data_IF_979327757322
#
_entry.id   IF_979327757322
#
_cell.length_a   1.000
_cell.length_b   1.000
_cell.length_c   1.000
_cell.angle_alpha   90.00
_cell.angle_beta   90.00
_cell.angle_gamma   90.00
#
_symmetry.space_group_name_H-M   'P 1'
#
loop_
_entity.id
_entity.type
_entity.pdbx_description
1 polymer ?
#
# COMPACT_ATOMS: atom_id res chain seq x y z
N UNK A 1 40.98 -43.93 54.22
CA UNK A 1 40.32 -42.48 54.11
C UNK A 1 39.42 -42.09 53.43
N UNK A 2 37.99 -42.53 53.70
CA UNK A 2 37.17 -41.85 53.05
C UNK A 2 36.67 -41.25 51.96
N UNK A 3 37.26 -40.13 52.76
CA UNK A 3 36.55 -38.55 52.56
C UNK A 3 37.01 -37.52 51.21
N UNK A 4 37.92 -38.03 50.65
CA UNK A 4 38.34 -37.59 49.37
C UNK A 4 37.20 -37.81 47.76
N UNK A 5 36.87 -38.89 47.72
CA UNK A 5 35.66 -38.94 46.56
C UNK A 5 34.34 -38.30 46.97
N UNK A 6 34.11 -38.20 48.35
CA UNK A 6 32.79 -37.52 48.22
C UNK A 6 32.75 -35.76 47.82
N UNK A 7 34.06 -35.25 48.28
CA UNK A 7 34.02 -34.04 47.83
C UNK A 7 34.41 -33.72 45.93
N UNK A 8 35.25 -34.39 45.41
CA UNK A 8 34.83 -34.62 43.86
C UNK A 8 34.03 -35.06 43.72
N UNK A 9 32.87 -35.12 44.44
CA UNK A 9 31.67 -35.63 43.86
C UNK A 9 30.22 -34.48 43.92
N UNK A 10 31.08 -33.77 45.02
CA UNK A 10 30.14 -32.16 45.26
C UNK A 10 30.53 -31.32 44.10
N UNK A 11 32.07 -31.33 44.09
CA UNK A 11 32.33 -30.07 43.03
C UNK A 11 32.24 -30.24 41.75
N UNK A 12 31.89 -31.65 41.32
CA UNK A 12 31.07 -32.07 40.15
C UNK A 12 29.89 -32.11 39.58
N UNK A 13 28.92 -32.19 40.64
CA UNK A 13 27.50 -31.31 40.99
C UNK A 13 27.62 -30.24 40.75
N UNK A 14 28.07 -29.43 41.17
CA UNK A 14 28.22 -27.95 41.67
C UNK A 14 28.58 -27.19 39.94
N UNK A 15 29.52 -27.94 39.97
CA UNK A 15 30.04 -27.25 38.18
C UNK A 15 28.84 -27.43 37.31
N UNK A 16 28.22 -28.61 37.20
CA UNK A 16 27.02 -28.82 36.12
C UNK A 16 25.58 -28.08 36.26
N UNK A 17 25.52 -27.95 37.79
CA UNK A 17 24.48 -26.99 38.24
C UNK A 17 24.82 -25.33 37.63
N UNK A 18 25.92 -25.10 37.81
CA UNK A 18 26.49 -23.59 37.23
C UNK A 18 26.12 -23.56 36.14
N UNK A 19 27.00 -24.69 35.34
CA UNK A 19 26.78 -24.80 33.97
C UNK A 19 25.33 -24.59 33.11
N UNK A 20 24.45 -25.48 34.09
CA UNK A 20 23.18 -24.90 33.52
C UNK A 20 22.49 -24.26 33.50
N UNK A 21 22.48 -23.18 34.83
CA UNK A 21 22.01 -22.17 35.50
C UNK A 21 22.57 -21.06 34.12
N UNK A 22 24.16 -20.74 34.02
CA UNK A 22 24.67 -20.35 32.70
C UNK A 22 23.86 -20.27 30.97
N UNK A 23 23.51 -21.87 31.05
CA UNK A 23 23.13 -21.85 29.61
C UNK A 23 21.36 -21.49 29.85
N UNK A 24 20.69 -21.36 30.39
CA UNK A 24 19.51 -21.15 30.50
C UNK A 24 19.39 -19.49 30.66
N UNK A 25 19.88 -19.10 31.37
CA UNK A 25 20.28 -17.52 31.06
C UNK A 25 20.70 -16.67 29.91
N UNK A 26 21.92 -17.48 28.91
CA UNK A 26 22.06 -17.29 27.41
C UNK A 26 21.08 -17.40 26.77
N UNK A 27 20.19 -18.46 26.79
CA UNK A 27 19.32 -19.03 26.08
C UNK A 27 18.01 -18.67 26.49
N UNK A 28 17.81 -18.02 27.44
CA UNK A 28 16.44 -17.04 28.07
C UNK A 28 16.10 -15.80 27.31
N UNK A 29 17.53 -15.24 28.03
CA UNK A 29 18.11 -13.70 27.14
C UNK A 29 17.73 -13.89 25.56
N UNK A 30 18.25 -14.53 24.49
CA UNK A 30 18.35 -14.66 23.36
C UNK A 30 16.70 -14.71 22.62
N UNK A 31 16.26 -15.74 23.34
CA UNK A 31 14.83 -15.80 23.05
C UNK A 31 14.05 -14.40 23.45
N UNK A 32 14.02 -13.94 24.70
CA UNK A 32 13.99 -12.70 24.68
C UNK A 32 13.83 -11.26 24.43
N UNK A 33 14.99 -11.27 23.53
CA UNK A 33 15.93 -10.23 22.67
C UNK A 33 15.36 -10.55 21.08
N UNK A 34 15.21 -11.78 20.65
CA UNK A 34 14.14 -11.88 19.58
C UNK A 34 12.94 -11.17 19.39
N UNK A 35 12.17 -11.91 20.95
CA UNK A 35 10.95 -11.96 20.66
C UNK A 35 10.63 -9.59 20.59
N UNK A 36 11.63 -9.13 21.15
CA UNK A 36 11.28 -7.92 21.65
C UNK A 36 11.52 -7.10 19.72
N UNK A 37 12.65 -7.78 19.52
CA UNK A 37 12.99 -7.44 17.64
C UNK A 37 11.63 -7.27 17.19
N UNK A 38 11.18 -8.45 17.12
CA UNK A 38 9.66 -9.23 16.09
C UNK A 38 8.90 -8.05 16.64
N UNK A 39 8.39 -8.23 18.06
CA UNK A 39 7.21 -7.01 18.37
C UNK A 39 7.74 -5.51 17.52
N UNK A 40 8.61 -5.28 18.12
CA UNK A 40 8.96 -3.83 17.41
C UNK A 40 8.85 -3.92 16.08
N UNK A 41 9.39 -4.77 15.13
CA UNK A 41 9.08 -4.85 13.62
C UNK A 41 7.80 -4.49 13.39
N UNK A 42 7.07 -5.54 13.95
CA UNK A 42 5.68 -5.41 13.55
C UNK A 42 4.37 -4.17 14.15
N UNK A 43 5.11 -3.53 15.12
CA UNK A 43 4.83 -2.09 15.52
C UNK A 43 5.07 -1.16 14.28
N UNK A 44 6.05 -0.97 13.85
CA UNK A 44 6.83 0.23 13.28
C UNK A 44 6.01 -0.34 11.72
N UNK A 45 6.13 -1.08 11.03
CA UNK A 45 5.28 -1.53 10.24
C UNK A 45 4.04 -1.74 10.10
N UNK A 46 3.32 -1.96 11.14
CA UNK A 46 2.11 -1.31 11.52
C UNK A 46 1.65 0.03 11.21
N UNK A 47 2.65 1.08 11.65
CA UNK A 47 2.65 2.43 11.68
C UNK A 47 2.55 2.69 10.33
N UNK A 48 4.00 2.05 9.61
CA UNK A 48 4.11 2.75 8.23
C UNK A 48 3.62 2.60 7.10
N UNK A 49 2.24 1.48 7.55
CA UNK A 49 1.34 0.96 6.14
C UNK A 49 -0.39 0.55 7.13
N UNK A 50 -0.65 2.30 7.62
CA UNK A 50 -1.87 2.09 7.99
C UNK A 50 -3.31 1.18 6.43
N UNK A 51 -4.00 0.39 7.02
CA UNK A 51 -5.03 -0.25 5.93
C UNK A 51 -5.69 0.73 5.33
N UNK A 52 -5.67 0.70 3.96
CA UNK A 52 -5.91 1.28 2.81
C UNK A 52 -7.56 1.67 2.64
N UNK A 53 -8.11 2.44 3.10
CA UNK A 53 -9.21 2.68 2.97
C UNK A 53 -10.48 1.77 1.64
N UNK A 54 -11.44 1.61 2.12
CA UNK A 54 -12.20 0.74 1.09
C UNK A 54 -12.27 1.66 -0.17
N UNK A 55 -12.11 1.05 -1.63
CA UNK A 55 -12.30 1.77 -2.85
C UNK A 55 -13.87 2.75 -2.82
N UNK A 56 -14.93 1.52 -1.89
CA UNK A 56 -16.23 2.98 -2.05
C UNK A 56 -16.17 4.39 -1.27
N UNK A 57 -15.37 4.04 -0.33
CA UNK A 57 -14.75 5.46 0.27
C UNK A 57 -14.48 6.85 -0.28
N UNK A 58 -14.87 6.40 -1.62
CA UNK A 58 -13.51 7.74 -2.55
C UNK A 58 -14.89 8.12 -3.37
N UNK A 59 -15.92 7.29 -3.72
CA UNK A 59 -16.77 7.69 -4.79
C UNK A 59 -18.07 8.66 -3.89
N UNK A 60 -17.72 10.02 -4.86
CA UNK A 60 -18.58 11.14 -4.30
C UNK A 60 -17.71 11.98 -3.51
N UNK A 61 -17.10 11.70 -3.20
CA UNK A 61 -16.19 12.92 -2.29
C UNK A 61 -15.42 13.50 -3.13
N UNK A 62 -14.91 14.79 -2.70
CA UNK A 62 -14.21 15.75 -3.45
C UNK A 62 -12.89 16.11 -3.27
N UNK A 63 -12.18 15.77 -4.12
CA UNK A 63 -10.82 15.73 -4.44
C UNK A 63 -10.27 17.48 -3.53
N UNK A 64 -9.21 17.36 -2.94
CA UNK A 64 -8.35 18.20 -2.29
C UNK A 64 -8.58 19.35 -3.44
N UNK A 65 -8.65 20.66 -2.78
CA UNK A 65 -8.10 21.80 -3.62
C UNK A 65 -6.90 22.09 -4.45
N UNK A 66 -6.09 21.81 -3.96
CA UNK A 66 -4.56 22.15 -4.51
C UNK A 66 -4.32 20.86 -5.67
N UNK A 67 -5.20 19.58 -5.56
CA UNK A 67 -4.85 18.87 -6.46
C UNK A 67 -6.04 19.14 -7.52
N UNK A 68 -6.92 19.64 -7.51
CA UNK A 68 -8.07 20.27 -8.49
C UNK A 68 -7.17 21.08 -9.69
N UNK A 69 -6.55 22.29 -8.88
CA UNK A 69 -5.99 23.20 -9.14
C UNK A 69 -4.63 22.79 -10.10
N UNK A 70 -4.03 21.79 -9.62
CA UNK A 70 -3.11 21.24 -10.68
C UNK A 70 -3.74 20.51 -11.71
N UNK A 71 -4.98 19.53 -11.42
CA UNK A 71 -5.50 18.75 -12.77
C UNK A 71 -6.25 19.96 -13.66
N UNK A 72 -6.51 21.00 -13.42
CA UNK A 72 -6.93 22.17 -13.87
C UNK A 72 -5.97 22.81 -15.04
N UNK A 73 -4.63 23.24 -14.28
CA UNK A 73 -4.05 23.56 -14.88
C UNK A 73 -3.17 22.79 -16.20
N UNK A 74 -2.80 21.32 -15.84
CA UNK A 74 -3.13 20.61 -16.58
C UNK A 74 -3.98 19.88 -18.14
N UNK A 75 -5.08 20.35 -17.79
CA UNK A 75 -6.15 20.37 -18.81
C UNK A 75 -6.07 21.72 -20.09
N UNK A 76 -5.48 22.61 -20.06
CA UNK A 76 -4.97 24.04 -20.32
C UNK A 76 -3.75 23.38 -21.20
N UNK A 77 -3.11 22.80 -20.69
CA UNK A 77 -1.60 22.73 -21.34
C UNK A 77 -2.24 21.50 -22.77
N UNK A 78 -3.09 20.83 -22.71
CA UNK A 78 -3.61 19.63 -23.57
C UNK A 78 -2.62 18.40 -23.86
N UNK A 79 -2.85 17.35 -24.20
CA UNK A 79 -2.03 16.03 -24.49
C UNK A 79 -1.30 16.35 -26.13
N UNK A 80 0.11 16.45 -25.30
CA UNK A 80 1.42 16.75 -26.79
C UNK A 80 0.35 16.01 -27.90
N UNK A 81 0.17 16.67 -29.28
CA UNK A 81 0.53 16.08 -30.32
C UNK A 81 -1.12 15.18 -30.36
N UNK A 82 -1.97 16.28 -30.72
CA UNK A 82 -3.21 15.16 -31.29
C UNK A 82 -2.91 15.23 -33.21
N UNK A 83 -2.65 13.62 -33.34
CA UNK A 83 -2.25 13.01 -34.65
C UNK A 83 -4.65 13.87 -35.54
N UNK A 84 -4.79 14.88 -35.79
CA UNK A 84 -6.16 15.20 -36.36
C UNK A 84 -6.50 14.74 -37.36
N UNK A 85 -5.66 13.63 -38.49
CA UNK A 85 -6.07 12.77 -38.87
C UNK A 85 -6.36 11.61 -38.69
N UNK A 86 -6.31 11.34 -37.24
CA UNK A 86 -7.02 10.29 -36.86
C UNK A 86 -7.85 10.46 -35.85
N UNK A 87 -8.52 11.43 -35.47
CA UNK A 87 -9.77 12.55 -34.32
C UNK A 87 -10.90 12.52 -36.07
N UNK A 88 -10.98 11.16 -36.73
CA UNK A 88 -11.77 11.15 -38.40
C UNK A 88 -13.14 10.90 -37.88
N UNK A 89 -13.74 10.79 -36.42
CA UNK A 89 -15.39 10.52 -36.32
C UNK A 89 -15.45 11.50 -35.21
N UNK A 90 -16.29 12.59 -35.03
CA UNK A 90 -17.08 13.09 -34.42
C UNK A 90 -17.63 11.92 -33.23
N UNK A 91 -17.99 12.19 -32.13
CA UNK A 91 -18.30 11.56 -31.09
C UNK A 91 -19.96 12.31 -31.21
N UNK A 92 -20.91 11.22 -32.17
CA UNK A 92 -21.99 11.34 -31.97
C UNK A 92 -22.77 10.83 -30.77
N UNK A 93 -23.88 11.73 -30.73
CA UNK A 93 -24.65 10.97 -29.27
C UNK A 93 -25.20 9.60 -29.50
N UNK A 94 -25.05 8.55 -28.54
CA UNK A 94 -26.25 7.41 -28.60
C UNK A 94 -27.80 8.02 -28.94
N UNK A 95 -27.98 7.12 -30.00
CA UNK A 95 -29.65 7.25 -30.54
C UNK A 95 -29.99 8.61 -30.62
N UNK A 96 -28.75 9.49 -31.04
CA UNK A 96 -29.28 10.55 -32.02
C UNK A 96 -30.47 12.14 -30.73
N UNK A 97 -30.18 11.52 -29.55
CA UNK A 97 -30.33 12.72 -28.74
C UNK A 97 -29.05 12.83 -27.79
N UNK A 98 -28.81 14.08 -27.64
CA UNK A 98 -27.85 14.77 -26.63
C UNK A 98 -28.36 14.92 -25.40
N UNK A 99 -27.59 13.76 -24.33
CA UNK A 99 -27.76 13.51 -23.30
C UNK A 99 -27.18 14.62 -22.16
N UNK A 100 -28.30 15.21 -21.82
CA UNK A 100 -27.64 16.43 -20.79
C UNK A 100 -27.54 16.61 -19.66
N UNK A 101 -26.95 16.76 -18.77
CA UNK A 101 -27.35 16.97 -17.00
C UNK A 101 -26.67 18.83 -16.96
N UNK A 102 -27.75 19.14 -16.25
CA UNK A 102 -27.42 20.63 -15.83
C UNK A 102 -26.90 21.49 -17.49
N UNK A 103 -27.38 21.14 -18.51
CA UNK A 103 -27.06 21.70 -19.89
C UNK A 103 -25.40 21.30 -20.26
N UNK A 104 -24.48 20.00 -19.62
CA UNK A 104 -23.41 19.87 -19.75
C UNK A 104 -23.58 18.45 -20.70
N UNK A 105 -22.53 17.80 -21.73
CA UNK A 105 -22.91 16.42 -22.34
C UNK A 105 -22.77 15.72 -21.12
N UNK A 106 -23.49 14.36 -21.14
CA UNK A 106 -23.29 13.05 -20.43
C UNK A 106 -22.13 11.99 -21.36
N UNK A 107 -21.28 11.95 -20.72
CA UNK A 107 -19.97 11.52 -21.60
C UNK A 107 -19.95 10.06 -20.73
N UNK A 108 -20.12 8.63 -21.35
CA UNK A 108 -20.61 7.51 -20.76
C UNK A 108 -19.04 6.86 -20.79
N UNK A 109 -18.02 6.69 -20.06
CA UNK A 109 -16.25 5.61 -20.56
C UNK A 109 -16.80 4.24 -20.07
N UNK A 110 -16.88 3.54 -20.58
CA UNK A 110 -17.00 2.01 -20.56
C UNK A 110 -15.40 1.15 -20.59
N UNK A 111 -14.85 0.97 -19.43
CA UNK A 111 -13.99 0.12 -19.66
C UNK A 111 -13.80 -0.73 -18.28
N UNK A 112 -12.69 -1.77 -18.23
CA UNK A 112 -12.57 -2.57 -17.38
C UNK A 112 -11.15 -2.19 -17.63
N UNK A 113 -10.65 -2.88 -15.88
CA UNK A 113 -9.49 -2.36 -15.01
C UNK A 113 -8.46 -3.64 -15.08
N UNK A 114 -8.88 -4.53 -15.95
CA UNK A 114 -8.40 -5.85 -17.09
C UNK A 114 -7.74 -5.36 -18.13
N UNK A 115 -8.33 -4.35 -18.72
CA UNK A 115 -7.74 -4.08 -19.93
C UNK A 115 -6.68 -2.95 -20.04
N UNK A 116 -5.47 -2.88 -20.57
CA UNK A 116 -4.51 -1.71 -20.55
C UNK A 116 -4.60 -0.51 -21.06
N UNK A 117 -5.56 -0.90 -22.51
CA UNK A 117 -5.73 0.28 -23.47
C UNK A 117 -6.77 1.11 -22.75
N UNK A 118 -7.92 0.62 -22.10
CA UNK A 118 -9.07 1.36 -21.03
C UNK A 118 -8.20 2.05 -20.24
N UNK A 119 -7.22 1.51 -19.62
CA UNK A 119 -6.23 2.17 -18.29
C UNK A 119 -6.03 3.44 -18.77
N UNK A 120 -5.25 3.83 -19.96
CA UNK A 120 -4.89 4.79 -20.86
C UNK A 120 -5.17 5.49 -21.06
N UNK A 121 -6.57 5.58 -21.31
CA UNK A 121 -7.57 6.48 -22.10
C UNK A 121 -8.72 7.06 -20.52
N UNK A 122 -8.09 6.50 -19.64
CA UNK A 122 -9.07 7.48 -18.06
C UNK A 122 -8.73 8.33 -17.82
N UNK A 123 -7.27 8.90 -17.41
CA UNK A 123 -6.54 9.78 -17.23
C UNK A 123 -6.40 11.12 -18.66
N UNK A 124 -6.85 10.98 -19.57
CA UNK A 124 -6.99 11.58 -20.65
C UNK A 124 -8.61 12.23 -20.32
N UNK A 125 -9.21 10.88 -20.91
CA UNK A 125 -10.88 11.75 -20.70
C UNK A 125 -10.63 12.37 -19.60
N UNK A 126 -10.45 12.00 -18.28
CA UNK A 126 -10.55 13.32 -17.15
C UNK A 126 -10.11 14.78 -17.29
N UNK A 127 -8.78 15.09 -17.66
CA UNK A 127 -8.24 16.25 -18.28
C UNK A 127 -9.01 16.53 -18.99
N UNK A 128 -9.49 15.82 -20.46
CA UNK A 128 -10.84 16.74 -21.53
C UNK A 128 -11.83 17.17 -21.14
N UNK A 129 -12.15 16.95 -19.83
CA UNK A 129 -13.42 17.07 -19.14
C UNK A 129 -13.60 18.38 -17.95
N UNK A 130 -11.94 18.73 -17.67
CA UNK A 130 -11.91 19.89 -16.75
C UNK A 130 -11.99 20.93 -17.40
#
# INVERSE_FOLDING_TARGET
MPGKKLKKKMEKQARKARQRRTMYLSVGGAVIVVIALLAYYGYVNALSHPPSPPLTSYIGEKISPPLYSSLVSLSTQGYGYVNTTLVQKEITPYGNSTWLDNGKPIIVYIGGEYCPYCAAVRWPLVLALL
#
